data_IF_683515784964
#
_entry.id   IF_683515784964
#
_cell.length_a   1.000
_cell.length_b   1.000
_cell.length_c   1.000
_cell.angle_alpha   90.00
_cell.angle_beta   90.00
_cell.angle_gamma   90.00
#
_symmetry.space_group_name_H-M   'P 1'
#
loop_
_entity.id
_entity.type
_entity.pdbx_description
1 polymer ?
#
# COMPACT_ATOMS: atom_id res chain seq x y z
N UNK A 1 20.40 -0.89 -3.47
CA UNK A 1 20.65 -2.67 -3.55
C UNK A 1 20.01 -3.01 -3.73
N UNK A 2 19.96 -3.99 -4.23
CA UNK A 2 19.71 -5.42 -4.29
C UNK A 2 19.87 -6.48 -3.42
N UNK A 3 18.66 -6.96 -2.87
CA UNK A 3 18.96 -8.27 -2.19
C UNK A 3 18.08 -9.97 -2.48
N UNK A 4 18.37 -10.95 -1.96
CA UNK A 4 17.71 -11.94 -2.13
C UNK A 4 16.75 -11.97 -1.65
N UNK A 5 15.86 -12.84 -2.22
CA UNK A 5 14.36 -13.14 -1.47
C UNK A 5 14.44 -13.93 -0.15
N UNK A 6 13.78 -13.05 0.37
CA UNK A 6 14.15 -14.09 2.19
C UNK A 6 15.06 -12.93 2.57
N UNK A 7 15.82 -12.00 2.50
CA UNK A 7 16.43 -10.89 3.16
C UNK A 7 15.74 -9.97 3.47
N UNK A 8 15.60 -9.64 4.78
CA UNK A 8 14.60 -8.24 5.44
C UNK A 8 16.09 -7.32 6.38
N UNK A 9 16.65 -6.45 5.13
CA UNK A 9 17.41 -5.58 6.01
C UNK A 9 16.78 -4.68 7.34
N UNK A 10 17.10 -4.10 8.31
CA UNK A 10 17.15 -3.27 9.13
C UNK A 10 16.76 -2.31 8.31
N UNK A 11 15.31 -1.43 7.48
CA UNK A 11 14.43 -0.88 7.28
C UNK A 11 13.43 -0.10 8.12
N UNK A 12 13.27 1.23 8.03
CA UNK A 12 12.10 1.99 8.70
C UNK A 12 11.24 2.14 7.73
N UNK A 13 10.67 1.79 6.50
CA UNK A 13 9.36 1.85 5.93
C UNK A 13 9.91 0.58 4.84
N UNK A 14 9.04 -0.45 4.83
CA UNK A 14 8.58 -1.35 3.63
C UNK A 14 7.52 -1.40 2.81
N UNK A 15 7.71 -1.84 1.56
CA UNK A 15 6.58 -1.13 0.31
C UNK A 15 6.50 -2.49 -0.25
N UNK A 16 5.04 -2.93 -0.06
CA UNK A 16 4.96 -3.98 -1.26
C UNK A 16 4.68 -3.68 -2.48
N UNK A 17 5.22 -3.71 -3.88
CA UNK A 17 4.78 -3.02 -4.66
C UNK A 17 4.62 -3.63 -6.04
N UNK A 18 4.27 -5.28 -4.97
CA UNK A 18 3.76 -6.70 -6.27
C UNK A 18 2.54 -6.54 -6.16
N UNK A 19 1.73 -7.61 -7.14
CA UNK A 19 0.59 -7.40 -7.11
C UNK A 19 -0.21 -8.73 -5.94
N UNK A 20 1.12 -9.22 -5.27
CA UNK A 20 0.45 -10.15 -4.22
C UNK A 20 -0.96 -9.64 -3.16
N UNK A 21 -1.47 -9.63 -3.27
CA UNK A 21 -2.63 -9.33 -1.98
C UNK A 21 -3.71 -9.05 -2.59
N UNK A 22 -3.76 -8.71 -4.23
CA UNK A 22 -4.90 -8.45 -4.82
C UNK A 22 -6.07 -9.35 -4.89
N UNK A 23 -5.40 -10.72 -4.50
CA UNK A 23 -6.72 -11.60 -4.40
C UNK A 23 -6.85 -11.71 -3.02
N UNK A 24 -7.65 -11.72 -2.05
CA UNK A 24 -7.89 -12.59 -0.44
C UNK A 24 -7.44 -13.61 -0.50
N UNK A 25 -7.12 -14.55 -1.65
CA UNK A 25 -6.28 -15.86 -0.98
C UNK A 25 -5.04 -15.44 -1.28
N UNK A 26 -4.66 -14.61 -1.81
CA UNK A 26 -3.15 -14.59 -1.76
C UNK A 26 -2.27 -14.40 -0.30
N UNK A 27 -1.21 -15.38 -0.80
CA UNK A 27 0.28 -15.49 0.69
C UNK A 27 1.23 -14.85 0.27
N UNK A 28 1.39 -13.40 1.02
CA UNK A 28 2.96 -12.90 1.22
C UNK A 28 3.52 -14.28 1.83
N UNK A 29 4.49 -14.80 0.91
CA UNK A 29 5.06 -15.89 1.30
C UNK A 29 6.78 -15.23 1.81
N UNK A 30 6.75 -14.11 2.58
CA UNK A 30 7.79 -13.36 2.97
C UNK A 30 8.10 -13.39 4.22
N UNK A 31 9.06 -13.53 5.19
CA UNK A 31 8.80 -13.73 6.54
C UNK A 31 9.18 -12.46 7.22
N UNK A 32 8.21 -11.48 7.36
CA UNK A 32 8.26 -10.07 7.95
C UNK A 32 8.72 -9.95 9.23
N UNK A 33 8.75 -11.54 9.96
CA UNK A 33 9.18 -11.02 11.29
C UNK A 33 10.24 -10.26 12.08
N UNK A 34 11.40 -10.78 11.08
CA UNK A 34 12.46 -9.72 11.49
C UNK A 34 12.81 -8.12 11.01
N UNK A 35 11.35 -7.95 10.37
CA UNK A 35 11.27 -6.00 10.49
C UNK A 35 11.00 -5.40 11.43
N UNK A 36 10.23 -6.36 12.34
CA UNK A 36 10.16 -5.73 13.85
C UNK A 36 8.85 -4.17 13.63
N UNK A 37 9.10 -4.03 15.27
CA UNK A 37 8.09 -2.72 15.12
C UNK A 37 8.20 -1.55 14.66
N UNK A 38 7.07 -0.55 15.47
CA UNK A 38 7.52 0.92 15.29
C UNK A 38 8.01 1.31 13.51
N UNK A 39 8.37 0.51 12.56
CA UNK A 39 8.14 1.02 11.19
C UNK A 39 7.00 1.50 10.48
N UNK A 40 7.00 1.46 9.24
CA UNK A 40 5.94 2.01 8.09
C UNK A 40 5.90 0.71 7.19
N UNK A 41 4.44 0.13 6.84
CA UNK A 41 4.68 -0.35 5.75
C UNK A 41 3.31 -0.04 4.81
N UNK A 42 3.74 -0.29 3.83
CA UNK A 42 2.70 0.78 2.69
C UNK A 42 2.85 -0.68 1.75
N UNK A 43 1.57 -0.75 1.10
CA UNK A 43 1.43 -1.24 0.49
C UNK A 43 0.72 -0.69 -1.39
N UNK A 44 0.98 -0.49 -2.48
CA UNK A 44 0.60 -0.23 -3.33
C UNK A 44 -1.03 -0.16 -3.98
N UNK A 45 -1.50 -1.76 -3.18
CA UNK A 45 -2.67 -1.63 -3.18
C UNK A 45 -4.01 -1.28 -2.27
N UNK A 46 -4.66 -1.08 -3.15
CA UNK A 46 -5.78 -0.38 -2.21
C UNK A 46 -7.10 -1.02 -2.02
N UNK A 47 -7.38 -2.53 -3.19
CA UNK A 47 -8.39 -3.08 -3.20
C UNK A 47 -8.03 -4.56 -2.91
N UNK A 48 -7.98 -5.08 -1.78
CA UNK A 48 -8.50 -4.89 -0.84
C UNK A 48 -8.28 -3.43 0.19
N UNK A 49 -8.71 -3.05 0.74
CA UNK A 49 -7.90 -2.32 1.45
C UNK A 49 -7.27 -2.56 2.76
N UNK A 50 -7.44 -3.37 3.28
CA UNK A 50 -6.09 -4.30 3.90
C UNK A 50 -5.85 -5.44 3.65
N UNK A 51 -4.85 -5.71 2.93
CA UNK A 51 -3.96 -6.71 2.56
C UNK A 51 -3.60 -7.86 3.32
N UNK A 52 -3.07 -8.93 3.45
CA UNK A 52 -2.61 -9.52 4.55
C UNK A 52 -0.93 -9.29 4.76
N UNK A 53 -0.66 -8.76 3.83
CA UNK A 53 1.18 -7.32 4.00
C UNK A 53 0.24 -6.72 5.23
N UNK A 54 -0.29 -6.14 4.48
CA UNK A 54 -0.80 -4.50 5.70
C UNK A 54 -0.82 -5.24 7.29
N UNK A 55 -2.13 -6.32 7.65
CA UNK A 55 -2.04 -7.03 8.24
C UNK A 55 -0.88 -7.84 8.96
N UNK A 56 -0.21 -8.03 8.52
CA UNK A 56 1.24 -8.75 8.94
C UNK A 56 1.77 -7.62 9.65
N UNK A 57 2.30 -6.09 9.17
CA UNK A 57 2.75 -5.04 9.61
C UNK A 57 2.11 -4.46 10.92
N UNK A 58 0.27 -4.71 10.81
CA UNK A 58 -0.33 -4.02 11.75
C UNK A 58 -0.10 -4.61 13.17
N UNK A 59 -0.10 -6.34 12.97
CA UNK A 59 -0.45 -7.27 14.04
C UNK A 59 1.27 -7.20 14.59
N UNK A 60 2.43 -6.81 13.90
CA UNK A 60 3.70 -6.44 14.33
C UNK A 60 3.67 -5.42 15.34
N UNK A 61 2.79 -4.21 15.56
CA UNK A 61 2.95 -3.00 16.06
C UNK A 61 3.67 -1.79 14.89
N UNK A 62 3.29 -1.87 13.43
CA UNK A 62 3.56 -0.98 12.15
C UNK A 62 2.82 -0.41 12.29
N UNK A 63 2.89 0.66 11.59
CA UNK A 63 2.05 1.60 10.82
C UNK A 63 1.72 0.86 9.69
N UNK A 64 0.61 1.52 8.98
CA UNK A 64 0.02 1.07 7.80
C UNK A 64 -0.68 1.89 6.91
N UNK A 65 -0.18 2.08 5.85
CA UNK A 65 -0.85 2.74 4.85
C UNK A 65 -1.07 1.96 3.34
N UNK A 66 -2.44 1.96 2.73
CA UNK A 66 -2.46 1.06 1.77
C UNK A 66 -2.52 2.27 0.52
N UNK A 67 -2.60 1.82 -0.67
CA UNK A 67 -2.09 2.86 -2.07
C UNK A 67 -3.62 3.51 -2.69
N UNK A 68 -4.16 3.50 -1.50
CA UNK A 68 -5.58 4.76 -1.94
C UNK A 68 -5.64 6.26 -2.65
N UNK A 69 -4.52 6.98 -1.86
CA UNK A 69 -4.24 8.17 -2.00
C UNK A 69 -2.94 8.51 -3.04
N UNK A 70 -2.56 7.39 -2.96
CA UNK A 70 -1.40 7.41 -4.32
C UNK A 70 -1.92 6.97 -5.62
N UNK A 71 -2.78 6.07 -5.94
CA UNK A 71 -4.28 5.91 -6.87
C UNK A 71 -4.49 7.13 -7.14
N UNK A 72 -5.23 7.81 -6.43
CA UNK A 72 -6.04 9.12 -6.32
C UNK A 72 -4.98 10.30 -6.60
N UNK A 73 -3.91 10.39 -6.60
CA UNK A 73 -3.15 11.57 -6.59
C UNK A 73 -2.71 11.40 -8.07
N UNK A 74 -2.51 10.21 -8.73
CA UNK A 74 -1.59 10.05 -10.01
C UNK A 74 -2.85 10.15 -11.14
N UNK A 75 -4.09 9.68 -10.63
CA UNK A 75 -5.68 9.96 -11.41
C UNK A 75 -5.18 11.75 -11.59
N UNK A 76 -5.38 12.19 -10.73
CA UNK A 76 -5.82 13.54 -10.33
C UNK A 76 -4.55 14.26 -11.42
N UNK A 77 -3.34 14.24 -11.68
CA UNK A 77 -2.27 14.34 -11.82
C UNK A 77 -2.43 14.33 -13.43
N UNK A 78 -2.86 13.38 -14.27
CA UNK A 78 -3.41 12.15 -15.01
C UNK A 78 -4.38 13.45 -15.74
N UNK A 79 -5.14 13.48 -15.06
CA UNK A 79 -6.70 14.12 -15.27
C UNK A 79 -6.34 15.71 -15.65
N UNK A 80 -5.38 16.32 -15.01
CA UNK A 80 -5.02 17.67 -15.10
C UNK A 80 -4.20 18.02 -16.64
N UNK A 81 -3.26 17.04 -16.82
CA UNK A 81 -2.42 16.79 -18.19
C UNK A 81 -3.69 16.39 -19.13
N UNK A 82 -4.57 15.65 -19.39
CA UNK A 82 -5.50 15.44 -20.47
C UNK A 82 -6.28 16.94 -20.47
N UNK A 83 -6.63 17.76 -19.33
CA UNK A 83 -8.17 18.18 -19.64
C UNK A 83 -7.69 19.81 -19.41
N UNK A 84 -6.36 19.84 -18.65
CA UNK A 84 -6.24 21.51 -18.65
C UNK A 84 -6.59 21.91 -17.05
N UNK A 85 -7.64 21.18 -16.49
CA UNK A 85 -8.47 21.19 -15.37
C UNK A 85 -7.61 20.05 -14.44
N UNK A 86 -7.28 21.12 -12.84
CA UNK A 86 -7.08 20.12 -11.70
C UNK A 86 -8.67 20.11 -10.74
N UNK A 87 -9.35 18.71 -10.67
CA UNK A 87 -10.29 18.84 -9.77
C UNK A 87 -9.68 18.45 -8.71
N UNK A 88 -10.64 18.75 -7.54
CA UNK A 88 -10.55 18.54 -6.18
C UNK A 88 -10.91 17.35 -5.95
N UNK A 89 -9.87 16.24 -5.12
CA UNK A 89 -10.60 15.06 -4.18
C UNK A 89 -11.49 15.45 -3.03
N UNK A 90 -12.28 15.19 -3.22
CA UNK A 90 -13.49 15.32 -1.69
C UNK A 90 -13.81 14.63 -0.93
N UNK A 91 -14.28 14.26 0.20
CA UNK A 91 -14.70 13.20 0.69
C UNK A 91 -15.80 12.35 -0.09
N UNK A 92 -16.73 12.66 -0.85
CA UNK A 92 -17.15 11.78 -1.55
C UNK A 92 -16.19 10.96 -2.66
N UNK A 93 -15.34 11.12 -3.19
CA UNK A 93 -14.18 10.49 -4.16
C UNK A 93 -13.57 9.50 -3.49
N UNK A 94 -13.42 9.64 -2.23
CA UNK A 94 -12.61 8.99 -1.18
C UNK A 94 -13.22 8.25 -0.76
N UNK A 95 -14.78 7.84 -0.54
CA UNK A 95 -15.26 7.27 0.15
C UNK A 95 -15.37 6.14 -1.34
N UNK A 96 -15.83 6.16 -2.60
CA UNK A 96 -15.66 5.28 -3.55
C UNK A 96 -14.68 4.68 -3.03
N UNK A 97 -13.48 4.38 -2.28
CA UNK A 97 -12.30 3.64 -1.94
C UNK A 97 -12.16 2.61 -0.72
N UNK A 98 -12.96 3.10 -0.12
CA UNK A 98 -13.33 2.88 1.33
C UNK A 98 -14.18 1.37 1.31
N UNK A 99 -14.92 1.46 0.14
CA UNK A 99 -16.03 -0.13 0.26
C UNK A 99 -15.05 -1.27 -0.69
N UNK A 100 -14.68 -2.17 0.32
CA UNK A 100 -14.35 -3.63 -0.21
C UNK A 100 -15.26 -4.49 -1.36
#
# INVERSE_FOLDING_TARGET
>A
KVVNWGDVPLVDVIINATSIGLNKDDEFKLDLSKAGSNKFFYDVIYSPQETTFLKIGKKMGNRTENGKFMFLYQALEAFEIWHGIKPEIDDEVIKLFEND
#
